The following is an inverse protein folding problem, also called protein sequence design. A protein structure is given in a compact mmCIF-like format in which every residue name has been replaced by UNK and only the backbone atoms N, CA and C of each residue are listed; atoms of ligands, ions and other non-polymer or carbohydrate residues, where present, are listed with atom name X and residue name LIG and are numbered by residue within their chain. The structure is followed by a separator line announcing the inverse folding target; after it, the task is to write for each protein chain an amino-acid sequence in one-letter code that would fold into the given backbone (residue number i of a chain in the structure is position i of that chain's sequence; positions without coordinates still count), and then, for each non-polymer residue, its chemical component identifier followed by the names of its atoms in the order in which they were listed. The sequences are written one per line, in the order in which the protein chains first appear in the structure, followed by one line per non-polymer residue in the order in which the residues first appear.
data_IF_842390097292
#
_entry.id   IF_842390097292
#
_cell.length_a   1.000
_cell.length_b   1.000
_cell.length_c   1.000
_cell.angle_alpha   90.00
_cell.angle_beta   90.00
_cell.angle_gamma   90.00
#
_symmetry.space_group_name_H-M   'P 1'
#
loop_
_entity.id
_entity.type
_entity.pdbx_description
1 polymer ?
#
# COMPACT_ATOMS: atom_id res chain seq x y z
N UNK A 1 12.75 18.09 6.12
CA UNK A 1 11.13 17.81 6.23
C UNK A 1 11.45 16.57 5.15
N UNK A 2 11.57 15.08 5.63
CA UNK A 2 11.59 14.06 4.65
C UNK A 2 9.81 13.70 4.84
N UNK A 3 9.79 13.87 3.21
CA UNK A 3 7.89 13.53 2.69
C UNK A 3 7.99 12.46 2.38
N UNK A 4 7.55 11.24 2.52
CA UNK A 4 6.86 10.37 1.77
C UNK A 4 6.05 10.11 0.83
N UNK A 5 5.92 10.19 -0.14
CA UNK A 5 4.99 10.26 -1.22
C UNK A 5 4.72 9.28 -1.62
N UNK A 6 3.37 9.01 -1.85
CA UNK A 6 2.49 7.45 -2.91
C UNK A 6 1.73 8.11 -3.75
N UNK A 7 1.98 7.14 -4.57
CA UNK A 7 1.01 7.55 -5.67
C UNK A 7 -0.11 6.08 -5.45
N UNK A 8 -1.08 6.14 -5.48
CA UNK A 8 -2.04 5.38 -5.90
C UNK A 8 -2.36 5.57 -7.28
N UNK A 9 -2.90 4.06 -8.01
CA UNK A 9 -2.32 3.90 -9.25
C UNK A 9 -3.93 2.81 -9.17
N UNK A 10 -4.70 3.04 -9.59
CA UNK A 10 -6.41 2.32 -9.74
C UNK A 10 -6.14 2.06 -11.89
N UNK A 11 -5.80 0.28 -11.70
CA UNK A 11 -5.67 -0.57 -12.76
C UNK A 11 -6.18 -1.84 -12.66
N UNK A 12 -6.18 -2.45 -13.65
CA UNK A 12 -6.36 -3.58 -14.22
C UNK A 12 -5.23 -4.99 -13.68
N UNK A 13 -5.65 -5.48 -12.49
CA UNK A 13 -4.23 -6.35 -11.71
C UNK A 13 -4.75 -7.66 -12.24
N UNK A 14 -4.54 -8.83 -13.01
CA UNK A 14 -5.08 -10.04 -13.45
C UNK A 14 -4.57 -10.64 -12.41
N UNK A 15 -3.55 -10.83 -12.01
CA UNK A 15 -3.25 -11.72 -10.72
C UNK A 15 -2.82 -11.27 -9.45
N UNK A 16 -3.60 -9.48 -9.02
CA UNK A 16 -3.21 -9.07 -7.80
C UNK A 16 -3.99 -8.40 -7.13
N UNK A 17 -4.35 -8.06 -5.67
CA UNK A 17 -5.32 -7.13 -5.22
C UNK A 17 -4.67 -5.68 -5.38
N UNK A 18 -3.38 -5.99 -4.78
CA UNK A 18 -2.61 -4.80 -4.60
C UNK A 18 -1.14 -5.23 -4.97
N UNK A 19 -0.65 -4.16 -5.28
CA UNK A 19 1.45 -4.17 -5.62
C UNK A 19 1.44 -3.04 -4.96
N UNK A 20 2.92 -2.85 -4.85
CA UNK A 20 3.97 -1.60 -4.56
C UNK A 20 4.90 -2.01 -4.43
N UNK A 21 5.89 -1.04 -5.55
CA UNK A 21 7.23 -0.65 -5.46
C UNK A 21 7.73 0.54 -5.38
N UNK A 22 9.12 0.52 -5.39
CA UNK A 22 9.75 2.07 -5.22
C UNK A 22 10.02 2.64 -6.62
N UNK A 23 9.66 3.74 -6.31
CA UNK A 23 9.83 4.88 -6.93
C UNK A 23 11.52 5.43 -7.83
N UNK A 24 11.98 5.46 -8.66
CA UNK A 24 13.75 6.32 -8.91
C UNK A 24 13.32 7.70 -8.38
N UNK A 25 12.47 8.22 -7.68
CA UNK A 25 12.30 9.53 -7.47
C UNK A 25 12.26 9.05 -5.54
N UNK A 26 13.61 9.90 -4.83
CA UNK A 26 13.39 9.87 -3.20
C UNK A 26 12.37 9.93 -2.74
N UNK A 27 12.11 8.99 -1.96
CA UNK A 27 10.98 8.80 -0.80
C UNK A 27 9.58 8.63 -1.81
N UNK A 28 9.43 7.80 -2.77
CA UNK A 28 8.39 8.21 -3.69
C UNK A 28 8.16 6.74 -3.73
N UNK A 29 7.12 6.33 -3.41
CA UNK A 29 6.45 4.93 -3.89
C UNK A 29 5.23 4.58 -4.57
N UNK A 30 4.87 3.74 -5.41
CA UNK A 30 3.53 3.29 -6.41
C UNK A 30 3.02 2.37 -5.54
N UNK A 31 1.63 2.57 -5.72
CA UNK A 31 0.76 1.34 -4.98
C UNK A 31 -0.52 1.13 -6.20
N UNK A 32 -0.46 0.37 -6.73
CA UNK A 32 -1.57 -0.20 -8.02
C UNK A 32 -2.33 -0.83 -7.03
N UNK A 33 -3.54 -0.72 -7.10
CA UNK A 33 -5.10 -1.15 -6.79
C UNK A 33 -6.01 -2.05 -8.00
N UNK A 34 -6.11 -3.09 -7.90
CA UNK A 34 -7.21 -3.58 -8.98
C UNK A 34 -8.51 -2.83 -8.43
N UNK A 35 -8.64 -2.13 -9.89
CA UNK A 35 -9.92 -1.12 -9.93
C UNK A 35 -11.24 -1.75 -9.73
N UNK A 36 -11.17 -3.34 -9.89
CA UNK A 36 -12.15 -4.05 -10.07
C UNK A 36 -12.89 -4.46 -8.46
N UNK A 37 -12.05 -4.22 -7.75
CA UNK A 37 -12.21 -4.31 -6.32
C UNK A 37 -13.45 -3.58 -5.24
N UNK A 38 -14.29 -4.17 -4.72
CA UNK A 38 -14.89 -2.88 -4.06
C UNK A 38 -14.49 -2.10 -2.94
N UNK A 39 -14.68 -0.52 -2.76
CA UNK A 39 -14.38 0.09 -2.58
C UNK A 39 -13.69 0.01 -1.03
N UNK A 40 -14.34 -0.92 0.04
CA UNK A 40 -13.88 -0.80 1.19
C UNK A 40 -12.68 -2.13 1.14
N UNK A 41 -12.82 -2.97 0.16
CA UNK A 41 -11.64 -3.93 -0.45
C UNK A 41 -10.50 -3.11 -0.73
N UNK A 42 -10.34 -2.28 -1.55
CA UNK A 42 -8.91 -0.95 -1.78
C UNK A 42 -8.61 -0.75 -1.02
N UNK A 43 -9.48 -0.04 0.06
CA UNK A 43 -8.74 0.41 1.12
C UNK A 43 -8.29 -0.86 2.31
N UNK A 44 -8.61 -1.59 2.60
CA UNK A 44 -8.00 -3.01 2.71
C UNK A 44 -6.61 -2.88 2.41
N UNK A 45 -6.85 -3.56 0.82
CA UNK A 45 -5.23 -3.28 0.02
C UNK A 45 -4.09 -2.31 0.62
N UNK A 46 -4.86 -0.95 0.14
CA UNK A 46 -4.00 0.14 0.46
C UNK A 46 -3.30 0.15 1.59
N UNK A 47 -3.69 -0.03 2.69
CA UNK A 47 -3.57 -0.41 3.82
C UNK A 47 -2.34 -0.99 4.32
N UNK A 48 -2.68 -2.31 3.32
CA UNK A 48 -1.77 -3.40 3.33
C UNK A 48 -0.46 -2.98 3.38
N UNK A 49 -0.59 -2.96 1.82
CA UNK A 49 0.70 -2.23 0.95
C UNK A 49 0.90 -0.92 1.81
N UNK A 50 0.70 -0.22 2.46
CA UNK A 50 1.47 1.22 3.56
C UNK A 50 2.25 0.50 4.64
N UNK A 51 1.42 -0.51 5.15
CA UNK A 51 1.96 -0.50 6.32
C UNK A 51 3.53 -1.63 5.86
N UNK A 52 3.35 -2.08 4.42
CA UNK A 52 4.70 -2.73 4.27
C UNK A 52 5.81 -1.97 4.00
N UNK A 53 5.75 -0.67 3.49
CA UNK A 53 6.44 0.56 3.18
C UNK A 53 6.79 1.36 4.03
N UNK A 54 5.41 1.41 5.44
CA UNK A 54 6.15 2.37 6.96
C UNK A 54 6.97 0.99 7.69
N UNK A 55 7.39 -0.36 7.75
CA UNK A 55 7.79 -1.12 7.73
C UNK A 55 9.06 -1.80 7.13
N UNK A 56 9.59 -1.57 5.98
CA UNK A 56 10.46 -1.77 5.41
C UNK A 56 10.31 -3.51 5.19
N UNK A 57 9.19 -4.26 5.61
CA UNK A 57 9.27 -5.38 5.61
C UNK A 57 8.91 -6.37 3.75
N UNK A 58 8.88 -5.43 3.15
CA UNK A 58 8.59 -5.84 1.25
C UNK A 58 8.98 -7.67 1.33
N UNK A 59 9.84 -8.70 1.96
CA UNK A 59 10.67 -9.85 2.24
C UNK A 59 9.61 -11.12 3.40
N UNK A 60 8.56 -10.62 3.82
CA UNK A 60 8.05 -11.58 4.69
C UNK A 60 7.11 -12.41 3.59
N UNK A 61 7.65 -13.17 2.82
CA UNK A 61 6.51 -14.18 1.75
C UNK A 61 6.07 -15.31 2.66
N UNK A 62 6.55 -15.30 4.17
CA UNK A 62 6.44 -16.93 4.96
C UNK A 62 5.51 -16.71 5.71
N UNK A 63 3.87 -17.75 5.21
CA UNK A 63 2.66 -17.49 5.30
C UNK A 63 1.71 -16.25 5.11
N UNK A 64 1.97 -16.02 4.00
CA UNK A 64 1.14 -14.82 3.69
C UNK A 64 0.05 -14.73 4.18
N UNK A 65 -1.00 -15.49 3.83
CA UNK A 65 -2.16 -15.66 4.56
C UNK A 65 -2.71 -14.78 6.39
N UNK A 66 -1.05 -15.61 6.85
CA UNK A 66 -1.54 -15.00 8.36
C UNK A 66 -1.00 -13.98 8.62
N UNK A 67 0.05 -13.80 7.94
CA UNK A 67 0.32 -12.38 8.20
C UNK A 67 -0.25 -10.89 7.11
N UNK A 68 -0.49 -11.18 6.64
CA UNK A 68 -2.29 -10.49 5.69
C UNK A 68 -3.15 -10.01 6.85
N UNK A 69 -3.68 -11.42 7.55
CA UNK A 69 -4.40 -10.76 8.83
C UNK A 69 -4.22 -10.50 9.82
N UNK A 70 -2.84 -10.57 10.18
CA UNK A 70 -1.93 -10.06 11.38
C UNK A 70 -1.64 -8.42 11.13
N UNK A 71 -1.42 -8.17 9.82
CA UNK A 71 -1.43 -6.77 8.96
C UNK A 71 -2.76 -6.20 9.41
N UNK A 72 -3.59 -6.61 8.60
CA UNK A 72 -5.10 -6.20 8.66
C UNK A 72 -5.77 -5.73 10.18
N UNK A 73 -5.67 -6.94 10.68
CA UNK A 73 -5.60 -6.55 12.47
C UNK A 73 -4.85 -4.95 13.30
N UNK A 74 -3.30 -4.97 12.66
CA UNK A 74 -2.90 -4.07 12.86
C UNK A 74 -3.83 -2.72 12.38
N UNK A 75 -3.82 -2.05 13.48
CA UNK A 75 -4.34 -0.17 13.11
C UNK A 75 -2.77 0.40 12.91
N UNK A 76 -3.10 0.83 11.41
CA UNK A 76 -2.27 2.20 11.57
C UNK A 76 -2.70 3.32 12.25
N UNK A 77 -2.31 3.71 12.78
CA UNK A 77 -2.77 4.96 13.96
C UNK A 77 -2.15 6.20 12.93
N UNK A 78 -3.08 7.31 13.43
CA UNK A 78 -3.25 8.50 12.63
C UNK A 78 -1.90 8.90 12.49
N UNK A 79 -1.29 8.45 14.07
CA UNK A 79 0.28 9.24 13.85
C UNK A 79 1.36 9.04 12.63
N UNK A 80 1.38 7.45 12.20
CA UNK A 80 1.71 6.96 11.47
C UNK A 80 1.71 7.14 10.02
N UNK A 81 0.78 8.32 9.72
CA UNK A 81 0.26 8.77 8.38
C UNK A 81 0.68 10.14 8.21
N UNK A 82 1.33 10.80 9.80
CA UNK A 82 1.89 12.15 9.41
C UNK A 82 2.94 12.18 8.64
N UNK A 83 3.23 13.10 7.48
CA UNK A 83 4.12 13.07 6.78
C UNK A 83 3.81 12.49 5.54
N UNK A 84 2.86 11.73 4.98
CA UNK A 84 3.05 11.28 4.06
C UNK A 84 1.98 11.88 3.04
N UNK A 85 2.60 12.36 1.79
CA UNK A 85 1.48 12.84 1.11
C UNK A 85 0.72 12.15 -0.31
N UNK A 86 -0.34 11.69 -0.39
CA UNK A 86 -0.96 10.70 -1.19
C UNK A 86 -1.26 11.61 -2.27
N UNK A 87 -1.16 11.21 -3.63
CA UNK A 87 -1.26 11.35 -5.20
C UNK A 87 -2.28 10.16 -5.34
N UNK A 88 -3.61 10.13 -6.30
CA UNK A 88 -4.40 9.21 -6.82
C UNK A 88 -4.46 9.43 -8.22
N UNK A 89 -3.86 8.54 -9.31
CA UNK A 89 -4.58 8.17 -10.95
C UNK A 89 -5.40 7.48 -11.08
N UNK A 90 -6.66 8.12 -11.73
CA UNK A 90 -7.39 6.65 -12.42
C UNK A 90 -6.83 6.57 -13.79
N UNK A 91 -6.61 5.31 -14.33
CA UNK A 91 -6.82 5.01 -15.45
C UNK A 91 -7.90 4.12 -16.16
#
# INVERSE_FOLDING_TARGET
MVVLVINLIYCDLPNAKAVSEESEDVDTHNIYINKNLPHERMREEIKHELSHIIRDDFYVDHHVNLVERMVRMSQIEDGDINGIDFYHHII
#
